data_IF_516734232075
#
_entry.id   IF_516734232075
#
_cell.length_a   1.000
_cell.length_b   1.000
_cell.length_c   1.000
_cell.angle_alpha   90.00
_cell.angle_beta   90.00
_cell.angle_gamma   90.00
#
_symmetry.space_group_name_H-M   'P 1'
#
loop_
_entity.id
_entity.type
_entity.pdbx_description
1 polymer ?
#
# COMPACT_ATOMS: atom_id res chain seq x y z
N UNK A 1 11.38 -6.79 0.74
CA UNK A 1 11.94 -8.39 0.44
C UNK A 1 10.86 -8.45 -0.78
N UNK A 2 11.60 -8.44 -2.10
CA UNK A 2 11.36 -8.54 -3.26
C UNK A 2 10.97 -10.41 -3.77
N UNK A 3 10.57 -10.57 -4.60
CA UNK A 3 10.60 -11.86 -5.38
C UNK A 3 12.07 -12.81 -5.23
N UNK A 4 13.22 -12.25 -4.97
CA UNK A 4 14.35 -13.02 -4.82
C UNK A 4 14.83 -12.43 -3.35
N UNK A 5 16.01 -13.27 -2.33
CA UNK A 5 16.05 -12.57 -1.36
C UNK A 5 17.52 -13.31 -1.39
N UNK A 6 18.21 -12.69 -0.91
CA UNK A 6 20.14 -12.76 -0.71
C UNK A 6 20.68 -13.54 0.78
N UNK A 7 20.48 -14.73 0.93
CA UNK A 7 21.20 -14.66 2.09
C UNK A 7 22.94 -15.44 2.13
N UNK A 8 23.47 -14.92 2.89
CA UNK A 8 24.66 -15.46 2.44
C UNK A 8 25.36 -15.32 1.49
N UNK A 9 25.13 -14.58 0.53
CA UNK A 9 26.06 -14.59 -0.89
C UNK A 9 25.03 -15.21 -1.78
N UNK A 10 23.80 -16.32 -1.36
CA UNK A 10 23.30 -17.35 -2.24
C UNK A 10 21.88 -16.31 -2.60
N UNK A 11 21.40 -16.35 -4.24
CA UNK A 11 20.22 -16.29 -4.27
C UNK A 11 19.19 -17.23 -3.70
N UNK A 12 18.22 -17.27 -3.30
CA UNK A 12 16.89 -17.84 -3.05
C UNK A 12 15.44 -17.36 -3.63
N UNK A 13 14.73 -18.11 -3.92
CA UNK A 13 13.27 -17.59 -4.19
C UNK A 13 12.33 -17.57 -3.10
N UNK A 14 11.85 -16.19 -2.81
CA UNK A 14 11.07 -16.28 -1.61
C UNK A 14 9.71 -16.69 -1.89
N UNK A 15 9.52 -17.53 -0.95
CA UNK A 15 8.15 -18.11 -0.67
C UNK A 15 7.62 -18.07 0.99
N UNK A 16 8.38 -17.10 1.50
CA UNK A 16 7.71 -17.26 3.20
C UNK A 16 7.49 -15.82 3.67
N UNK A 17 6.95 -14.91 2.38
CA UNK A 17 6.51 -13.46 2.40
C UNK A 17 4.90 -13.33 2.01
N UNK A 18 4.15 -13.05 2.78
CA UNK A 18 3.00 -12.82 2.34
C UNK A 18 2.44 -11.74 0.84
N UNK A 19 3.75 -11.78 0.24
CA UNK A 19 3.71 -10.69 -1.11
C UNK A 19 3.36 -11.38 -2.10
N UNK A 20 1.85 -11.71 -2.66
CA UNK A 20 0.80 -12.77 -3.30
C UNK A 20 0.71 -12.07 -4.82
N UNK A 21 0.42 -10.13 -4.28
CA UNK A 21 0.32 -9.59 -5.78
C UNK A 21 1.20 -9.13 -6.32
N UNK A 22 2.68 -9.05 -5.66
CA UNK A 22 4.04 -8.97 -6.24
C UNK A 22 4.04 -7.20 -6.07
N UNK A 23 2.57 -5.96 -5.03
CA UNK A 23 3.31 -5.20 -5.19
C UNK A 23 4.35 -4.30 -4.55
N UNK A 24 5.58 -5.37 -3.06
CA UNK A 24 6.37 -5.03 -3.05
C UNK A 24 7.78 -5.29 -4.23
N UNK A 25 7.79 -4.37 -4.50
CA UNK A 25 9.65 -3.90 -5.69
C UNK A 25 8.72 -3.62 -6.83
N UNK A 26 7.08 -3.45 -7.32
CA UNK A 26 6.83 -2.50 -8.66
C UNK A 26 7.14 -0.93 -8.14
N UNK A 27 7.82 -0.66 -9.43
CA UNK A 27 7.92 0.79 -9.36
C UNK A 27 7.30 1.89 -9.64
N UNK A 28 6.26 1.49 -10.42
CA UNK A 28 5.08 2.44 -10.27
C UNK A 28 4.88 2.57 -8.30
N UNK A 29 4.49 2.19 -8.23
CA UNK A 29 4.04 1.75 -6.74
C UNK A 29 4.58 2.54 -6.03
N UNK A 30 6.37 2.28 -6.11
CA UNK A 30 7.72 3.07 -5.19
C UNK A 30 7.55 4.41 -5.70
N UNK A 31 6.90 4.99 -7.43
CA UNK A 31 7.55 5.83 -7.57
C UNK A 31 6.24 6.83 -7.29
N UNK A 32 5.12 6.39 -7.08
CA UNK A 32 3.78 7.26 -6.04
C UNK A 32 4.18 7.43 -5.25
N UNK A 33 4.54 6.26 -4.17
CA UNK A 33 5.01 6.94 -2.91
C UNK A 33 6.28 7.70 -2.14
N UNK A 34 6.97 8.09 -3.27
CA UNK A 34 7.97 8.56 -3.44
C UNK A 34 7.40 9.95 -3.39
N UNK A 35 6.40 10.58 -4.50
CA UNK A 35 5.88 11.69 -4.36
C UNK A 35 5.22 12.03 -3.49
N UNK A 36 4.30 10.96 -2.75
CA UNK A 36 3.58 11.09 -2.16
C UNK A 36 4.11 11.67 -0.52
N UNK A 37 5.08 11.09 -0.46
CA UNK A 37 6.33 11.60 0.98
C UNK A 37 6.80 12.94 0.94
N UNK A 38 7.26 13.01 -0.78
CA UNK A 38 8.02 14.62 -0.78
C UNK A 38 6.20 15.47 -0.57
N UNK A 39 5.18 15.33 -1.06
CA UNK A 39 4.63 15.93 -1.63
C UNK A 39 3.71 16.30 0.57
N UNK A 40 3.65 15.15 1.33
CA UNK A 40 2.92 15.08 2.70
C UNK A 40 3.62 15.01 3.82
N UNK A 41 4.65 14.53 3.50
CA UNK A 41 5.98 14.26 4.70
C UNK A 41 5.92 12.78 4.87
N UNK A 42 6.65 12.32 6.18
CA UNK A 42 6.72 10.94 6.78
C UNK A 42 5.64 10.73 7.54
N UNK A 43 4.89 11.57 8.32
CA UNK A 43 3.68 11.61 8.76
C UNK A 43 2.59 12.65 8.90
N UNK A 44 1.58 12.05 9.46
CA UNK A 44 0.24 13.25 9.98
C UNK A 44 0.82 13.72 11.70
N UNK A 45 1.36 13.19 12.18
CA UNK A 45 2.10 13.87 13.56
C UNK A 45 0.27 14.22 14.85
N UNK A 46 -0.34 13.92 14.00
CA UNK A 46 -1.47 14.06 14.94
C UNK A 46 -2.75 12.88 14.83
N UNK A 47 -3.50 13.09 15.91
CA UNK A 47 -4.86 11.90 15.57
C UNK A 47 -5.63 12.40 14.76
N UNK A 48 -6.35 11.17 14.39
CA UNK A 48 -7.71 11.71 12.91
C UNK A 48 -8.30 12.97 13.11
N UNK A 49 -9.19 12.75 14.34
CA UNK A 49 -10.13 13.87 14.88
C UNK A 49 -9.56 15.31 15.36
N UNK A 50 -8.38 15.53 14.75
CA UNK A 50 -7.64 17.29 15.10
C UNK A 50 -6.99 17.17 13.73
N UNK A 51 -5.53 17.37 13.92
CA UNK A 51 -4.86 17.58 12.60
C UNK A 51 -4.58 16.13 12.01
N UNK A 52 -4.85 15.54 12.52
CA UNK A 52 -3.89 13.90 11.53
C UNK A 52 -4.91 13.49 10.24
N UNK A 53 -5.83 14.04 10.23
CA UNK A 53 -6.12 14.15 8.49
C UNK A 53 -6.10 14.67 7.38
N UNK A 54 -5.16 14.02 6.29
CA UNK A 54 -4.94 14.60 5.38
C UNK A 54 -5.52 14.25 3.91
N UNK A 55 -5.77 14.88 2.95
CA UNK A 55 -6.73 14.34 1.77
C UNK A 55 -6.43 13.29 1.12
N UNK A 56 -5.33 12.75 1.31
CA UNK A 56 -5.21 11.12 0.88
C UNK A 56 -5.65 9.84 1.79
N UNK A 57 -6.00 10.51 3.03
CA UNK A 57 -6.59 9.11 4.20
C UNK A 57 -8.25 9.28 3.74
N UNK A 58 -8.38 10.38 3.04
CA UNK A 58 -9.96 10.64 2.80
C UNK A 58 -10.38 9.95 1.35
N UNK A 59 -9.55 10.19 0.68
CA UNK A 59 -9.61 9.37 -0.73
C UNK A 59 -9.23 7.74 -1.00
N UNK A 60 -8.55 7.33 0.15
CA UNK A 60 -8.14 6.04 0.37
C UNK A 60 -9.37 5.41 0.94
N UNK A 61 -10.31 6.11 2.10
CA UNK A 61 -11.47 5.68 2.23
C UNK A 61 -12.19 5.29 1.46
N UNK A 62 -12.26 6.40 0.31
CA UNK A 62 -13.30 6.29 -0.66
C UNK A 62 -13.00 5.18 -1.88
N UNK A 63 -11.97 5.24 -1.95
CA UNK A 63 -11.40 4.32 -2.97
C UNK A 63 -11.37 2.61 -2.47
N UNK A 64 -11.00 2.45 -1.23
CA UNK A 64 -11.97 1.37 -0.40
C UNK A 64 -13.01 0.76 -0.74
N UNK A 65 -13.77 1.48 0.12
CA UNK A 65 -15.21 1.54 -0.11
C UNK A 65 -15.93 1.40 -1.38
N UNK A 66 -15.81 1.61 -2.59
CA UNK A 66 -16.03 1.41 -3.57
C UNK A 66 -15.20 -0.05 -4.52
N UNK A 67 -13.97 -0.51 -3.61
CA UNK A 67 -13.31 -1.63 -4.34
C UNK A 67 -13.73 -2.17 -2.82
N UNK A 68 -14.59 -2.45 -1.90
CA UNK A 68 -15.30 -3.57 -1.03
C UNK A 68 -16.69 -3.87 -1.22
N UNK A 69 -17.28 -2.53 -1.25
CA UNK A 69 -18.62 -2.94 -1.23
C UNK A 69 -19.49 -3.19 -3.00
N UNK A 70 -18.88 -2.55 -3.94
CA UNK A 70 -18.86 -3.17 -5.24
C UNK A 70 -18.71 -4.77 -5.05
N UNK A 71 -17.32 -5.36 -4.72
CA UNK A 71 -17.44 -6.62 -4.75
C UNK A 71 -18.36 -7.20 -3.85
N UNK A 72 -19.01 -7.11 -2.95
CA UNK A 72 -20.11 -7.75 -2.16
C UNK A 72 -21.33 -7.27 -2.76
N UNK A 73 -21.69 -6.38 -3.54
CA UNK A 73 -22.96 -6.36 -4.33
C UNK A 73 -22.93 -6.85 -5.60
N UNK A 74 -22.08 -7.48 -6.30
CA UNK A 74 -21.98 -7.79 -7.50
C UNK A 74 -21.78 -9.16 -7.74
N UNK A 75 -21.37 -10.02 -6.37
CA UNK A 75 -21.76 -11.70 -6.74
C UNK A 75 -22.72 -12.24 -5.40
N UNK A 76 -23.60 -11.38 -4.60
CA UNK A 76 -24.67 -11.52 -4.01
C UNK A 76 -26.23 -10.95 -4.53
N UNK A 77 -26.07 -10.23 -5.22
CA UNK A 77 -27.51 -10.37 -6.32
C UNK A 77 -27.05 -10.63 -8.02
#
# INVERSE_FOLDING_TARGET
MTKYVVIDGKEYLNMATSNFLGFVGEKRIEDVAKKTIRKYGVGSCGPRGFYGTVDVHLTLESDLAKFVIIAFFSRCF
#
